data_IF_678168372232
#
_entry.id   IF_678168372232
#
_cell.length_a   1.000
_cell.length_b   1.000
_cell.length_c   1.000
_cell.angle_alpha   90.00
_cell.angle_beta   90.00
_cell.angle_gamma   90.00
#
_symmetry.space_group_name_H-M   'P 1'
#
loop_
_entity.id
_entity.type
_entity.pdbx_description
1 polymer ?
#
# COMPACT_ATOMS: atom_id res chain seq x y z
N UNK A 1 27.87 30.89 57.25
CA UNK A 1 27.33 30.56 55.67
C UNK A 1 26.72 29.13 55.41
N UNK A 2 25.57 28.53 55.70
CA UNK A 2 25.20 27.48 55.84
C UNK A 2 24.64 26.88 53.99
N UNK A 3 25.44 27.05 53.19
CA UNK A 3 24.56 26.50 51.76
C UNK A 3 23.90 25.71 51.41
N UNK A 4 22.60 26.04 51.72
CA UNK A 4 21.42 24.74 51.72
C UNK A 4 21.41 24.74 50.15
N UNK A 5 21.83 23.24 49.48
CA UNK A 5 21.62 22.78 48.78
C UNK A 5 20.42 22.23 48.52
N UNK A 6 19.53 22.70 47.72
CA UNK A 6 17.81 22.37 47.61
C UNK A 6 18.31 21.22 45.73
N UNK A 7 18.30 20.37 46.66
CA UNK A 7 18.44 18.97 45.85
C UNK A 7 16.87 19.12 45.31
N UNK A 8 16.92 19.44 43.69
CA UNK A 8 15.77 19.62 42.86
C UNK A 8 15.51 18.20 43.06
N UNK A 9 13.71 17.90 43.17
CA UNK A 9 13.30 16.44 42.86
C UNK A 9 13.30 16.70 41.51
N UNK A 10 13.06 15.29 40.83
CA UNK A 10 13.33 14.78 39.72
C UNK A 10 11.49 15.42 39.13
N UNK A 11 11.59 16.09 38.05
CA UNK A 11 10.26 16.17 37.74
C UNK A 11 9.49 15.24 37.12
N UNK A 12 8.18 15.04 37.88
CA UNK A 12 7.74 14.39 37.57
C UNK A 12 7.00 14.19 36.06
N UNK A 13 6.33 13.19 35.63
CA UNK A 13 6.14 12.82 34.29
C UNK A 13 5.43 13.23 33.55
N UNK A 14 5.22 14.18 32.24
CA UNK A 14 4.06 15.08 31.92
C UNK A 14 3.68 14.09 30.79
N UNK A 15 2.44 13.42 31.19
CA UNK A 15 1.54 12.47 30.03
C UNK A 15 0.96 13.91 29.19
N UNK A 16 0.75 14.97 29.23
CA UNK A 16 -0.08 15.56 28.19
C UNK A 16 1.74 16.21 26.86
N UNK A 17 2.38 16.33 27.67
CA UNK A 17 3.28 16.53 26.91
C UNK A 17 4.06 15.36 25.71
N UNK A 18 4.21 14.41 26.76
CA UNK A 18 4.40 13.03 25.97
C UNK A 18 3.40 12.90 24.74
N UNK A 19 2.38 13.09 25.02
CA UNK A 19 0.83 12.19 24.01
C UNK A 19 1.21 13.11 22.91
N UNK A 20 1.63 14.89 23.38
CA UNK A 20 1.77 16.17 22.37
C UNK A 20 2.68 15.53 21.19
N UNK A 21 3.88 14.81 21.86
CA UNK A 21 5.51 14.71 20.79
C UNK A 21 5.18 13.73 20.63
N UNK A 22 4.69 12.59 20.76
CA UNK A 22 4.36 11.38 20.79
C UNK A 22 3.13 11.39 19.08
N UNK A 23 1.93 12.54 19.09
CA UNK A 23 1.68 12.61 18.22
C UNK A 23 1.93 13.08 17.16
N UNK A 24 2.99 14.26 17.11
CA UNK A 24 3.97 14.98 16.20
C UNK A 24 4.77 14.35 15.53
N UNK A 25 5.83 13.38 16.11
CA UNK A 25 6.24 12.03 15.92
C UNK A 25 5.62 11.45 14.90
N UNK A 26 4.72 10.56 15.56
CA UNK A 26 3.48 9.90 14.83
C UNK A 26 3.07 10.15 13.09
N UNK A 27 2.61 11.03 13.37
CA UNK A 27 1.97 12.11 12.64
C UNK A 27 3.37 12.81 11.23
N UNK A 28 4.62 12.54 11.04
CA UNK A 28 5.62 13.22 10.52
C UNK A 28 6.23 11.78 10.15
N UNK A 29 5.92 10.55 10.47
CA UNK A 29 6.28 9.28 10.24
C UNK A 29 5.13 8.72 9.28
N UNK A 30 3.61 9.00 9.77
CA UNK A 30 2.65 8.78 8.82
C UNK A 30 2.72 9.77 7.64
N UNK A 31 2.85 10.72 7.38
CA UNK A 31 3.18 11.65 6.60
C UNK A 31 4.55 11.42 5.43
N UNK A 32 5.63 10.82 6.08
CA UNK A 32 6.71 9.95 4.86
C UNK A 32 6.14 8.86 4.80
N UNK A 33 5.86 7.47 5.72
CA UNK A 33 5.37 6.18 5.04
C UNK A 33 3.96 6.82 4.12
N UNK A 34 3.13 7.82 4.25
CA UNK A 34 1.90 7.94 3.26
C UNK A 34 2.35 8.12 2.19
N UNK A 35 3.37 9.14 1.99
CA UNK A 35 3.84 9.62 0.60
C UNK A 35 4.81 8.57 0.06
N UNK A 36 5.71 8.10 0.38
CA UNK A 36 6.42 7.14 -0.15
C UNK A 36 5.26 5.54 -0.87
N UNK A 37 4.37 5.30 0.07
CA UNK A 37 2.77 4.11 -0.45
C UNK A 37 2.46 4.66 -1.44
N UNK A 38 2.47 6.84 -1.48
CA UNK A 38 1.55 7.04 -2.46
C UNK A 38 2.55 7.22 -3.85
N UNK A 39 3.34 6.98 -3.92
CA UNK A 39 4.12 6.93 -4.92
C UNK A 39 4.52 5.60 -5.14
N UNK A 40 4.21 4.63 -4.55
CA UNK A 40 5.03 3.07 -4.97
C UNK A 40 4.20 2.54 -5.64
N UNK A 41 5.20 1.89 -6.52
CA UNK A 41 4.15 0.61 -7.79
C UNK A 41 3.48 -0.15 -7.09
N UNK A 42 2.31 -0.58 -8.14
CA UNK A 42 1.46 -1.65 -7.97
C UNK A 42 2.15 -2.61 -6.49
N UNK A 43 1.24 -3.50 -5.78
CA UNK A 43 2.28 -4.80 -5.21
C UNK A 43 2.34 -5.68 -5.86
N UNK A 44 2.31 -5.67 -6.83
CA UNK A 44 2.66 -6.90 -8.18
C UNK A 44 3.82 -6.37 -8.49
N UNK A 45 4.10 -5.29 -8.66
CA UNK A 45 5.23 -4.75 -9.72
C UNK A 45 6.36 -5.08 -8.70
N UNK A 46 6.13 -3.95 -7.29
CA UNK A 46 6.86 -3.88 -6.27
C UNK A 46 7.69 -4.87 -5.93
N UNK A 47 6.90 -6.59 -5.56
CA UNK A 47 7.13 -7.76 -5.12
C UNK A 47 7.51 -8.32 -6.48
N UNK A 48 7.48 -8.29 -7.72
CA UNK A 48 8.50 -9.00 -8.92
C UNK A 48 9.37 -8.54 -9.12
N UNK A 49 9.44 -7.04 -8.93
CA UNK A 49 10.88 -6.14 -9.11
C UNK A 49 11.83 -6.21 -7.94
N UNK A 50 11.43 -6.77 -6.89
CA UNK A 50 11.86 -6.15 -5.37
C UNK A 50 12.11 -4.63 -5.14
N UNK A 51 11.13 -3.74 -5.63
CA UNK A 51 11.37 -2.50 -5.26
C UNK A 51 11.47 -2.11 -4.05
N UNK A 52 12.97 -0.90 -3.82
CA UNK A 52 13.01 -0.50 -2.31
C UNK A 52 13.15 1.31 -2.61
N UNK A 53 12.55 1.84 -1.51
CA UNK A 53 13.16 3.09 -1.40
C UNK A 53 13.33 3.37 -0.30
N UNK A 54 14.35 4.07 -0.24
CA UNK A 54 15.59 4.17 1.07
C UNK A 54 15.87 2.66 2.13
N UNK A 55 15.91 2.22 1.44
CA UNK A 55 16.34 0.80 1.94
C UNK A 55 15.56 -0.48 1.88
N UNK A 56 14.37 0.07 2.61
CA UNK A 56 12.78 -0.60 2.52
C UNK A 56 12.08 -0.93 1.54
N UNK A 57 11.45 -2.05 1.47
CA UNK A 57 10.70 -2.75 0.64
C UNK A 57 9.06 -2.26 0.96
N UNK A 58 8.09 -1.94 0.00
CA UNK A 58 6.99 -1.65 -0.03
C UNK A 58 6.36 -2.21 1.15
N UNK A 59 6.25 -3.35 1.24
CA UNK A 59 5.49 -4.41 2.22
C UNK A 59 6.02 -3.45 3.79
N UNK A 60 7.43 -3.52 4.13
CA UNK A 60 8.26 -2.68 5.16
C UNK A 60 7.27 -1.32 5.22
N UNK A 61 7.50 -0.71 4.44
CA UNK A 61 6.80 1.04 4.28
C UNK A 61 5.31 0.79 4.92
N UNK A 62 4.28 -0.29 4.25
CA UNK A 62 3.47 -0.69 4.31
C UNK A 62 2.92 -1.15 5.94
N UNK A 63 3.51 -1.99 6.58
CA UNK A 63 3.96 -2.14 7.93
C UNK A 63 4.57 -0.85 9.33
N UNK A 64 4.66 -0.32 8.80
CA UNK A 64 5.39 0.82 9.27
C UNK A 64 4.56 2.37 9.62
N UNK A 65 3.75 2.05 8.22
CA UNK A 65 2.42 2.73 8.11
C UNK A 65 1.11 2.39 8.93
N UNK A 66 1.36 1.26 8.99
CA UNK A 66 -0.08 0.60 9.84
C UNK A 66 0.44 0.47 11.51
N UNK A 67 1.39 0.50 11.75
CA UNK A 67 1.80 0.58 12.96
C UNK A 67 1.53 2.15 13.83
N UNK A 68 2.85 2.55 13.16
CA UNK A 68 2.67 4.27 13.28
C UNK A 68 1.43 4.77 12.93
N UNK A 69 0.15 4.49 12.44
CA UNK A 69 -0.99 5.04 12.06
C UNK A 69 -2.33 4.42 13.50
N UNK A 70 -1.42 3.15 14.21
CA UNK A 70 -1.91 2.54 15.19
C UNK A 70 -1.86 3.44 16.91
N UNK A 71 -0.37 3.57 16.72
CA UNK A 71 -0.01 4.11 17.40
C UNK A 71 -0.60 5.89 18.02
N UNK A 72 -0.77 6.37 16.33
CA UNK A 72 -1.03 7.54 16.24
C UNK A 72 -2.62 8.06 16.90
N UNK A 73 -3.18 7.16 16.82
CA UNK A 73 -4.78 6.99 16.80
C UNK A 73 -4.73 6.49 18.48
N UNK A 74 -4.10 5.72 18.88
CA UNK A 74 -4.35 5.35 20.40
C UNK A 74 -3.44 6.60 21.03
N UNK A 75 -2.60 7.47 20.41
CA UNK A 75 -2.29 8.91 21.07
C UNK A 75 -3.21 10.18 20.96
N UNK A 76 -3.85 9.83 19.64
CA UNK A 76 -5.45 10.90 19.99
C UNK A 76 -6.23 10.61 20.57
N UNK A 77 -6.12 9.70 21.14
CA UNK A 77 -7.42 8.76 21.59
C UNK A 77 -7.05 9.96 23.69
N UNK A 78 -5.76 9.29 23.96
CA UNK A 78 -5.42 9.97 25.13
C UNK A 78 -5.16 11.60 25.18
N UNK A 79 -4.50 12.36 23.35
CA UNK A 79 -4.42 13.17 24.19
C UNK A 79 -5.86 14.11 24.52
N UNK A 80 -7.11 13.40 23.30
CA UNK A 80 -8.15 13.97 23.62
C UNK A 80 -8.86 13.77 24.94
N UNK A 81 -8.62 12.72 25.28
CA UNK A 81 -8.81 12.89 27.34
C UNK A 81 -8.37 13.61 27.80
N UNK A 82 -6.76 13.44 27.69
CA UNK A 82 -5.85 14.87 28.84
C UNK A 82 -6.57 16.09 28.71
N UNK A 83 -6.89 16.45 27.31
CA UNK A 83 -6.85 17.73 26.99
C UNK A 83 -8.45 17.83 26.74
N UNK A 84 -9.67 17.47 27.41
CA UNK A 84 -11.34 17.20 27.14
C UNK A 84 -11.61 18.37 27.77
N UNK A 85 -11.25 19.13 28.91
CA UNK A 85 -11.61 20.58 29.28
C UNK A 85 -11.06 21.46 28.30
N UNK A 86 -10.38 21.47 28.02
CA UNK A 86 -9.96 22.52 26.33
C UNK A 86 -11.04 22.26 25.22
N UNK A 87 -11.07 21.29 25.10
CA UNK A 87 -11.60 21.02 23.74
C UNK A 87 -13.13 21.36 24.50
N UNK A 88 -13.57 21.10 25.00
CA UNK A 88 -14.99 20.91 25.33
C UNK A 88 -15.39 22.90 25.39
N UNK A 89 -13.94 23.70 25.95
CA UNK A 89 -14.38 24.95 26.02
C UNK A 89 -14.63 25.46 24.67
N UNK A 90 -14.05 24.77 23.62
CA UNK A 90 -14.39 25.37 22.25
C UNK A 90 -15.88 25.45 21.45
N UNK A 91 -16.41 24.38 22.47
CA UNK A 91 -18.23 24.05 22.32
C UNK A 91 -18.70 25.15 22.77
N UNK A 92 -18.54 26.36 24.17
CA UNK A 92 -19.00 26.93 25.00
C UNK A 92 -18.88 28.01 24.61
N UNK A 93 -19.88 29.35 24.46
CA UNK A 93 -19.48 30.57 24.33
C UNK A 93 -18.86 31.36 25.48
N UNK A 94 -17.84 32.18 25.42
CA UNK A 94 -17.28 33.05 26.44
C UNK A 94 -18.68 33.90 27.44
N UNK A 95 -19.16 34.32 26.78
CA UNK A 95 -20.21 35.19 27.60
C UNK A 95 -21.29 34.70 27.82
N UNK A 96 -22.16 33.78 27.32
CA UNK A 96 -23.37 33.11 27.36
C UNK A 96 -23.49 32.02 28.35
N UNK A 97 -22.19 31.13 28.42
CA UNK A 97 -21.90 29.57 28.46
C UNK A 97 -22.74 28.92 28.14
N UNK A 98 -23.48 28.91 26.80
CA UNK A 98 -24.40 28.09 26.36
C UNK A 98 -23.59 27.23 25.09
N UNK A 99 -24.16 26.03 24.49
CA UNK A 99 -23.63 25.62 23.14
C UNK A 99 -23.80 26.44 22.29
N UNK A 100 -22.55 27.23 21.67
CA UNK A 100 -22.67 27.99 20.40
C UNK A 100 -21.56 27.22 19.56
N UNK A 101 -22.63 27.01 17.96
CA UNK A 101 -21.42 26.84 17.31
C UNK A 101 -20.83 28.07 16.47
N UNK A 102 -19.25 27.69 17.01
CA UNK A 102 -18.51 28.64 16.37
C UNK A 102 -18.18 28.59 15.24
N UNK A 103 -18.11 29.70 13.94
CA UNK A 103 -17.89 30.36 12.88
C UNK A 103 -16.72 28.56 12.54
N UNK A 104 -15.62 28.88 13.21
CA UNK A 104 -14.66 27.57 13.00
C UNK A 104 -14.95 26.34 12.76
N UNK A 105 -15.71 25.94 13.57
CA UNK A 105 -16.74 24.64 13.34
C UNK A 105 -17.46 24.43 12.22
N UNK A 106 -18.23 25.79 12.14
CA UNK A 106 -19.01 25.72 10.93
C UNK A 106 -18.06 25.07 9.80
N UNK A 107 -17.18 26.37 9.45
CA UNK A 107 -16.07 25.93 8.62
C UNK A 107 -15.70 24.85 8.05
N UNK A 108 -15.15 24.49 9.26
CA UNK A 108 -13.99 23.50 9.11
C UNK A 108 -15.14 21.91 9.00
N UNK A 109 -16.26 21.74 9.70
CA UNK A 109 -17.47 20.89 9.13
C UNK A 109 -17.46 20.86 7.36
N UNK A 110 -18.11 22.36 6.86
CA UNK A 110 -18.30 22.40 5.80
C UNK A 110 -17.19 22.43 5.04
N UNK A 111 -16.03 22.41 5.28
CA UNK A 111 -14.91 21.86 4.29
C UNK A 111 -14.49 20.51 4.48
N UNK A 112 -15.09 19.87 5.56
CA UNK A 112 -15.57 18.09 5.93
C UNK A 112 -16.27 17.46 4.64
N UNK A 113 -17.45 18.12 5.19
CA UNK A 113 -18.37 17.95 3.90
C UNK A 113 -18.20 18.19 2.57
N UNK A 114 -17.30 18.86 1.95
CA UNK A 114 -17.01 19.23 0.72
C UNK A 114 -15.87 17.98 0.29
N UNK A 115 -15.03 18.07 1.00
CA UNK A 115 -14.24 17.36 0.68
C UNK A 115 -14.54 15.77 0.27
N UNK A 116 -15.70 15.44 1.41
CA UNK A 116 -16.60 13.96 1.38
C UNK A 116 -17.23 14.34 -0.15
N UNK A 117 -18.04 14.74 -0.40
CA UNK A 117 -18.68 14.90 -1.32
C UNK A 117 -17.92 15.14 -2.24
N UNK A 118 -17.26 16.23 -2.58
CA UNK A 118 -16.69 16.10 -3.75
C UNK A 118 -15.63 14.86 -4.55
N UNK A 119 -15.24 14.10 -3.08
CA UNK A 119 -14.58 12.78 -3.48
C UNK A 119 -15.63 11.63 -3.99
N UNK A 120 -16.90 11.90 -3.59
CA UNK A 120 -17.33 10.49 -3.37
C UNK A 120 -18.23 11.11 -5.19
N UNK A 121 -18.41 11.84 -5.20
CA UNK A 121 -19.18 12.86 -6.41
C UNK A 121 -18.33 12.60 -7.73
N UNK A 122 -16.94 12.57 -7.27
CA UNK A 122 -15.99 12.33 -8.53
C UNK A 122 -15.99 13.61 -9.32
N UNK A 123 -15.53 15.12 -8.48
CA UNK A 123 -15.47 15.97 -9.22
C UNK A 123 -14.26 16.50 -9.31
N UNK A 124 -14.15 17.54 -9.76
CA UNK A 124 -12.53 18.20 -9.83
C UNK A 124 -12.39 18.97 -8.67
N UNK A 125 -11.49 19.76 -7.94
CA UNK A 125 -10.35 18.23 -7.90
C UNK A 125 -9.99 16.74 -7.42
N UNK A 126 -10.65 16.76 -6.79
CA UNK A 126 -11.04 15.72 -6.10
C UNK A 126 -10.75 14.35 -6.63
N UNK A 127 -11.27 14.67 -8.18
CA UNK A 127 -11.04 13.29 -9.19
C UNK A 127 -9.69 13.60 -9.71
N UNK A 128 -9.65 14.68 -10.08
CA UNK A 128 -8.49 14.50 -11.04
C UNK A 128 -7.21 14.16 -10.03
N UNK A 129 -6.90 14.89 -8.92
CA UNK A 129 -5.70 14.32 -7.88
C UNK A 129 -5.57 12.45 -7.88
N UNK A 130 -6.70 12.04 -7.75
CA UNK A 130 -6.92 10.31 -7.98
C UNK A 130 -6.51 10.10 -8.95
N UNK A 131 -7.01 10.33 -9.87
CA UNK A 131 -6.58 10.30 -11.55
C UNK A 131 -5.51 10.49 -11.99
N UNK A 132 -4.67 11.14 -11.29
CA UNK A 132 -2.97 11.39 -11.84
C UNK A 132 -2.43 10.07 -11.05
N UNK A 133 -2.30 9.90 -9.63
CA UNK A 133 -1.99 9.00 -8.62
C UNK A 133 -2.12 7.51 -9.69
N UNK A 134 -3.16 7.57 -10.12
CA UNK A 134 -3.54 6.12 -11.24
C UNK A 134 -2.39 6.34 -11.99
N UNK A 135 -2.93 7.64 -12.79
CA UNK A 135 -1.41 7.79 -14.00
C UNK A 135 -0.23 7.27 -13.12
N UNK A 136 0.61 7.81 -12.69
CA UNK A 136 1.34 7.90 -12.13
C UNK A 136 1.81 5.92 -11.99
N UNK A 137 0.51 5.06 -10.96
CA UNK A 137 1.17 3.78 -10.31
C UNK A 137 0.72 3.10 -11.97
N UNK A 138 0.10 3.59 -13.11
CA UNK A 138 0.06 2.66 -14.13
C UNK A 138 1.32 2.73 -14.93
N UNK A 139 2.46 4.21 -14.99
CA UNK A 139 3.34 4.42 -15.24
C UNK A 139 4.49 3.33 -15.18
N UNK A 140 4.28 2.64 -13.44
CA UNK A 140 5.31 1.76 -13.28
C UNK A 140 4.82 0.39 -13.72
N UNK A 141 3.67 0.07 -14.67
CA UNK A 141 3.56 -0.81 -15.48
C UNK A 141 3.99 -1.35 -16.96
N UNK A 142 4.87 -1.06 -17.01
CA UNK A 142 6.20 -1.49 -18.51
C UNK A 142 6.00 -2.64 -19.12
N UNK A 143 5.23 -3.11 -19.91
CA UNK A 143 5.31 -4.46 -20.53
C UNK A 143 6.16 -5.23 -20.28
N UNK A 144 7.53 -5.23 -19.79
CA UNK A 144 9.11 -5.49 -19.48
C UNK A 144 8.92 -5.83 -18.02
N UNK A 145 7.98 -5.31 -17.25
CA UNK A 145 8.37 -5.24 -15.87
C UNK A 145 6.80 -6.11 -15.42
N UNK A 146 5.87 -6.47 -16.35
CA UNK A 146 4.78 -7.52 -15.97
C UNK A 146 5.42 -8.92 -15.94
N UNK A 147 4.80 -9.87 -14.82
CA UNK A 147 5.18 -10.99 -14.48
C UNK A 147 4.11 -11.89 -15.58
N UNK A 148 4.71 -12.74 -16.40
CA UNK A 148 4.54 -13.38 -17.73
C UNK A 148 3.17 -14.31 -17.56
N UNK A 149 3.04 -14.70 -16.16
CA UNK A 149 2.07 -15.84 -15.76
C UNK A 149 1.84 -14.45 -14.61
N UNK A 150 0.04 -14.35 -14.83
CA UNK A 150 -0.27 -13.83 -13.04
C UNK A 150 -0.07 -13.95 -11.96
N UNK A 151 0.59 -12.95 -11.05
CA UNK A 151 0.38 -13.31 -9.61
C UNK A 151 1.52 -14.23 -9.63
N UNK A 152 2.94 -14.66 -10.78
CA UNK A 152 3.56 -15.71 -10.69
C UNK A 152 4.65 -15.76 -9.34
N UNK A 153 4.54 -14.51 -8.26
CA UNK A 153 5.44 -14.81 -7.00
C UNK A 153 5.00 -14.94 -5.93
N UNK A 154 3.36 -15.56 -6.25
CA UNK A 154 2.30 -16.03 -5.07
C UNK A 154 2.12 -17.60 -5.29
N UNK A 155 2.89 -18.26 -6.50
CA UNK A 155 2.33 -19.22 -6.83
C UNK A 155 4.04 -20.07 -5.95
N UNK A 156 2.94 -21.69 -5.69
CA UNK A 156 4.14 -22.47 -5.30
C UNK A 156 5.04 -22.88 -6.47
N UNK A 157 6.22 -23.21 -5.81
CA UNK A 157 7.40 -23.69 -7.17
C UNK A 157 6.64 -24.45 -8.51
N UNK A 158 5.95 -25.63 -7.72
CA UNK A 158 5.35 -26.74 -8.35
C UNK A 158 4.17 -25.94 -8.60
N UNK A 159 3.06 -25.37 -8.30
CA UNK A 159 2.39 -24.50 -9.42
C UNK A 159 3.09 -23.74 -10.51
N UNK A 160 3.81 -22.83 -10.56
CA UNK A 160 4.54 -22.14 -11.20
C UNK A 160 5.12 -23.20 -12.53
N UNK A 161 6.20 -24.44 -11.68
CA UNK A 161 6.83 -25.10 -13.08
C UNK A 161 5.38 -25.95 -13.86
N UNK A 162 4.15 -25.88 -13.41
CA UNK A 162 3.34 -26.52 -14.14
C UNK A 162 2.55 -25.53 -14.96
N UNK A 163 2.27 -24.12 -14.87
CA UNK A 163 1.94 -23.20 -15.49
C UNK A 163 2.65 -22.93 -16.64
N UNK A 164 4.20 -23.11 -16.26
CA UNK A 164 5.12 -22.54 -17.25
C UNK A 164 5.48 -23.57 -17.89
N UNK A 165 4.91 -24.85 -18.04
CA UNK A 165 5.08 -26.36 -18.95
C UNK A 165 6.56 -26.70 -18.80
N UNK A 166 7.44 -26.20 -17.28
CA UNK A 166 8.62 -26.76 -17.07
C UNK A 166 8.22 -28.26 -15.79
N UNK A 167 8.82 -29.51 -15.57
CA UNK A 167 8.96 -30.24 -15.35
C UNK A 167 9.67 -29.72 -13.72
N UNK A 168 9.34 -29.66 -12.80
CA UNK A 168 9.86 -29.43 -11.18
C UNK A 168 10.89 -30.09 -10.62
N UNK A 169 11.34 -30.99 -11.07
CA UNK A 169 12.59 -31.52 -11.10
C UNK A 169 13.93 -30.73 -11.92
N UNK A 170 13.46 -30.29 -12.75
CA UNK A 170 14.00 -29.49 -14.16
C UNK A 170 14.27 -27.94 -13.35
N UNK A 171 12.91 -27.56 -12.93
CA UNK A 171 13.29 -26.43 -11.79
C UNK A 171 13.64 -26.33 -10.63
N UNK A 172 13.72 -27.14 -10.13
CA UNK A 172 15.15 -27.52 -8.87
C UNK A 172 16.26 -27.87 -9.23
N UNK A 173 16.05 -28.58 -10.32
CA UNK A 173 18.04 -28.45 -10.58
C UNK A 173 18.47 -27.10 -11.31
N UNK A 174 17.72 -26.33 -11.79
CA UNK A 174 18.35 -25.10 -12.34
C UNK A 174 18.14 -24.25 -11.05
N UNK A 175 17.63 -24.22 -10.23
CA UNK A 175 17.85 -22.81 -9.24
C UNK A 175 18.70 -23.57 -7.99
N UNK A 176 18.94 -24.78 -7.78
CA UNK A 176 20.41 -25.58 -7.34
C UNK A 176 21.19 -25.22 -7.32
N UNK A 177 21.72 -25.35 -8.92
CA UNK A 177 22.67 -24.75 -10.11
C UNK A 177 22.84 -23.35 -9.94
N UNK A 178 22.34 -22.14 -9.60
CA UNK A 178 22.62 -21.21 -9.33
C UNK A 178 22.83 -21.05 -7.58
N UNK A 179 23.00 -21.65 -7.07
CA UNK A 179 23.34 -22.07 -5.23
C UNK A 179 22.02 -21.53 -4.63
N UNK A 180 20.88 -21.75 -5.25
CA UNK A 180 19.85 -21.22 -4.24
C UNK A 180 19.15 -22.70 -3.73
N UNK A 181 19.30 -22.73 -2.47
CA UNK A 181 18.35 -24.06 -2.07
C UNK A 181 17.66 -23.51 -0.32
N UNK A 182 17.13 -25.09 0.56
CA UNK A 182 16.40 -24.68 1.37
C UNK A 182 14.79 -24.14 0.88
N UNK A 183 14.89 -24.77 -0.37
CA UNK A 183 13.15 -24.51 -0.67
C UNK A 183 12.50 -26.82 -0.84
N UNK A 184 11.13 -26.18 -0.89
CA UNK A 184 10.62 -27.36 -1.35
C UNK A 184 9.31 -26.86 -3.13
N UNK A 185 9.09 -28.12 -3.25
CA UNK A 185 7.71 -27.75 -4.43
C UNK A 185 6.53 -27.13 -4.16
N UNK A 186 6.58 -26.74 -2.30
CA UNK A 186 5.45 -26.33 -1.60
C UNK A 186 5.85 -24.79 -1.62
N UNK A 187 7.56 -23.99 -1.68
CA UNK A 187 7.35 -22.76 -1.29
C UNK A 187 7.07 -21.96 -2.17
N UNK A 188 6.27 -21.02 -2.17
CA UNK A 188 5.89 -19.94 -2.63
C UNK A 188 7.38 -19.08 -3.07
N UNK A 189 7.46 -18.47 -4.65
CA UNK A 189 8.35 -18.12 -5.46
C UNK A 189 8.77 -16.98 -4.75
N UNK A 190 8.11 -15.86 -4.26
CA UNK A 190 8.32 -14.42 -3.37
C UNK A 190 9.38 -15.32 -2.17
N UNK A 191 9.20 -16.62 -1.17
CA UNK A 191 10.02 -16.71 -0.47
C UNK A 191 11.40 -17.39 -0.96
N UNK A 192 11.42 -18.32 -1.94
CA UNK A 192 12.23 -18.36 -2.62
C UNK A 192 13.33 -17.57 -3.50
N UNK A 193 12.81 -16.21 -3.02
CA UNK A 193 13.45 -14.66 -4.21
C UNK A 193 13.85 -14.35 -2.71
N UNK A 194 12.77 -13.82 -1.58
CA UNK A 194 13.65 -13.24 -0.61
C UNK A 194 15.20 -14.19 -0.29
N UNK A 195 14.71 -15.63 0.46
CA UNK A 195 15.86 -16.09 1.25
C UNK A 195 17.29 -16.25 0.32
N UNK A 196 17.04 -16.19 -1.37
CA UNK A 196 18.25 -15.34 -1.93
C UNK A 196 18.41 -14.58 -2.41
N UNK A 197 18.14 -13.68 -1.69
CA UNK A 197 17.83 -12.18 -1.84
C UNK A 197 18.23 -11.63 -3.21
N UNK A 198 16.89 -12.09 -4.05
CA UNK A 198 16.90 -12.25 -5.49
C UNK A 198 15.46 -11.78 -5.71
N UNK A 199 15.44 -10.77 -6.99
CA UNK A 199 13.44 -10.41 -7.30
C UNK A 199 12.73 -11.77 -7.68
N UNK A 200 12.14 -11.68 -7.30
CA UNK A 200 10.97 -12.69 -8.04
C UNK A 200 11.17 -12.78 -9.37
N UNK A 201 11.19 -12.03 -10.20
CA UNK A 201 11.98 -11.95 -11.72
C UNK A 201 12.72 -12.55 -12.00
N UNK A 202 13.90 -12.74 -11.17
CA UNK A 202 15.11 -13.17 -11.52
C UNK A 202 14.88 -14.51 -11.56
N UNK A 203 14.30 -15.13 -10.34
CA UNK A 203 13.86 -16.10 -10.14
C UNK A 203 13.43 -17.26 -10.95
N UNK A 204 12.08 -16.49 -11.48
CA UNK A 204 11.08 -16.84 -12.53
C UNK A 204 11.91 -17.13 -13.79
N UNK A 205 13.14 -15.98 -14.10
CA UNK A 205 13.99 -16.00 -15.62
C UNK A 205 14.54 -18.04 -15.26
N UNK A 206 15.38 -17.93 -13.88
CA UNK A 206 16.25 -19.36 -13.75
C UNK A 206 15.13 -20.38 -13.83
N UNK A 207 13.57 -20.43 -13.56
CA UNK A 207 13.38 -21.57 -13.13
C UNK A 207 12.81 -21.47 -15.09
N UNK A 208 12.48 -20.62 -16.06
CA UNK A 208 11.95 -20.77 -17.30
C UNK A 208 13.35 -20.44 -18.44
N UNK A 209 14.32 -20.77 -17.89
CA UNK A 209 15.59 -20.65 -18.51
C UNK A 209 15.92 -22.15 -19.46
N UNK A 210 15.77 -22.08 -20.86
CA UNK A 210 15.72 -22.84 -21.61
C UNK A 210 14.56 -24.01 -21.77
N UNK A 211 13.25 -23.03 -21.04
CA UNK A 211 11.83 -23.97 -21.86
C UNK A 211 11.78 -23.03 -22.99
N UNK A 212 11.52 -24.38 -24.01
CA UNK A 212 10.78 -23.50 -25.27
C UNK A 212 9.91 -22.95 -25.35
N UNK A 213 9.68 -21.61 -25.65
CA UNK A 213 8.38 -21.28 -25.97
C UNK A 213 7.41 -21.95 -26.21
N UNK A 214 6.74 -22.64 -25.50
CA UNK A 214 6.03 -23.78 -25.69
C UNK A 214 4.15 -22.89 -26.02
N UNK A 215 4.08 -22.84 -27.44
CA UNK A 215 2.84 -21.74 -27.91
C UNK A 215 1.82 -22.13 -26.72
N UNK A 216 1.82 -21.71 -25.69
CA UNK A 216 0.34 -21.14 -25.51
C UNK A 216 0.00 -19.30 -25.89
N UNK A 217 -0.80 -19.79 -27.09
CA UNK A 217 -1.53 -18.67 -27.80
C UNK A 217 -2.02 -17.61 -26.48
N UNK A 218 -1.50 -16.72 -26.24
CA UNK A 218 -2.10 -15.50 -25.74
C UNK A 218 -1.66 -14.30 -26.42
N UNK A 219 -1.82 -14.52 -27.77
CA UNK A 219 -2.27 -12.59 -28.77
C UNK A 219 -3.03 -12.03 -27.31
N UNK A 220 -2.63 -11.80 -26.15
CA UNK A 220 -3.11 -11.24 -24.99
C UNK A 220 -3.48 -9.98 -25.50
N UNK A 221 -5.48 -9.90 -25.36
CA UNK A 221 -6.05 -8.86 -25.30
C UNK A 221 -5.37 -8.42 -23.65
N UNK A 222 -4.81 -7.27 -24.06
CA UNK A 222 -4.81 -6.38 -22.73
C UNK A 222 -6.19 -6.92 -21.97
N UNK A 223 -5.85 -7.52 -20.69
CA UNK A 223 -6.32 -7.88 -19.81
C UNK A 223 -6.93 -6.92 -18.61
N UNK A 224 -7.38 -6.04 -19.59
CA UNK A 224 -8.57 -4.80 -18.67
C UNK A 224 -9.43 -5.51 -17.82
N UNK A 225 -8.99 -5.75 -16.56
CA UNK A 225 -9.70 -6.14 -15.56
C UNK A 225 -11.24 -5.49 -15.92
N UNK A 226 -11.91 -6.61 -15.76
CA UNK A 226 -13.39 -6.13 -16.16
C UNK A 226 -13.69 -4.86 -15.16
N UNK A 227 -13.39 -5.03 -13.80
CA UNK A 227 -13.55 -3.52 -13.05
C UNK A 227 -13.39 -2.20 -13.36
N UNK A 228 -12.60 -2.06 -14.58
CA UNK A 228 -12.44 -1.00 -15.19
C UNK A 228 -13.96 -0.69 -16.80
N UNK A 229 -14.59 -1.50 -16.69
CA UNK A 229 -15.46 -1.46 -17.73
C UNK A 229 -16.82 -1.16 -17.36
N UNK A 230 -17.46 0.11 -17.80
CA UNK A 230 -19.18 0.25 -17.26
C UNK A 230 -20.44 -1.24 -17.71
N UNK A 231 -20.76 -1.38 -17.20
CA UNK A 231 -21.83 -2.41 -17.45
C UNK A 231 -22.51 -1.96 -18.66
N UNK A 232 -22.07 -1.36 -19.59
CA UNK A 232 -22.56 -0.60 -21.14
C UNK A 232 -21.41 -1.02 -21.90
N UNK A 233 -20.43 -0.91 -21.71
CA UNK A 233 -19.06 -1.07 -22.55
C UNK A 233 -18.93 -2.75 -22.18
N UNK A 234 -19.01 -3.19 -20.96
CA UNK A 234 -19.06 -5.01 -21.48
C UNK A 234 -20.27 -5.66 -21.97
N UNK A 235 -21.67 -5.17 -21.67
CA UNK A 235 -23.00 -5.42 -22.54
C UNK A 235 -22.74 -5.23 -24.19
N UNK A 236 -21.91 -4.34 -24.51
CA UNK A 236 -21.50 -3.99 -26.11
C UNK A 236 -20.80 -4.70 -26.49
N UNK A 237 -19.20 -5.57 -25.94
CA UNK A 237 -18.84 -5.75 -26.54
C UNK A 237 -18.90 -7.52 -26.30
N UNK A 238 -20.04 -7.97 -25.46
CA UNK A 238 -20.30 -9.13 -25.66
C UNK A 238 -21.65 -9.24 -26.67
N UNK A 239 -22.09 -8.28 -27.18
CA UNK A 239 -23.05 -8.38 -28.71
C UNK A 239 -22.52 -8.54 -29.86
N UNK A 240 -20.90 -7.76 -29.70
CA UNK A 240 -20.09 -7.59 -31.00
C UNK A 240 -19.50 -8.91 -31.04
N UNK A 241 -19.18 -9.71 -29.86
CA UNK A 241 -18.45 -11.22 -30.01
C UNK A 241 -19.65 -12.28 -30.86
N UNK A 242 -21.11 -12.02 -29.91
CA UNK A 242 -21.84 -12.87 -30.76
C UNK A 242 -22.46 -12.77 -32.24
N UNK A 243 -22.10 -11.69 -32.71
CA UNK A 243 -22.47 -11.23 -34.47
C UNK A 243 -21.13 -11.72 -35.10
N UNK A 244 -20.04 -11.78 -34.60
CA UNK A 244 -18.26 -12.22 -35.51
C UNK A 244 -19.32 -14.31 -35.43
N UNK A 245 -19.22 -14.78 -34.69
CA UNK A 245 -19.69 -15.91 -34.66
C UNK A 245 -20.72 -16.65 -35.48
N UNK A 246 -21.17 -15.95 -35.78
CA UNK A 246 -22.72 -16.65 -37.05
C UNK A 246 -22.60 -16.27 -38.96
N UNK A 247 -20.73 -16.59 -38.74
CA UNK A 247 -20.22 -16.44 -40.57
C UNK A 247 -19.62 -18.05 -39.84
#
# INVERSE_FOLDING_TARGET
>A
MKSTSTASSPAAFQWRAFTSVMMTLGFVLLAVSGTVLFLAPPGRVANWTNWTMLGLRKSEWGGLHIWFGTLFLAMTVLHVIYNWRPLISYFKDRVTRSLGLRREWAVAAAVSVMVFTGTQAGVAPFSSFLDWNEEFKASWEKATERAPIPHAELLTLTALAEKGGVDLAVATTRLNAKGISGFSGETVVQRIADNAKLPAKEVYAIIMSGAKAGGGHAEGQAGGGLGWKTLTQFCADRKSTRLNSSH
#
